data_IF_090472545506
#
_entry.id   IF_090472545506
#
_cell.length_a   1.000
_cell.length_b   1.000
_cell.length_c   1.000
_cell.angle_alpha   90.00
_cell.angle_beta   90.00
_cell.angle_gamma   90.00
#
_symmetry.space_group_name_H-M   'P 1'
#
loop_
_entity.id
_entity.type
_entity.pdbx_description
1 polymer ?
#
# COMPACT_ATOMS: atom_id res chain seq x y z
N UNK A 1 6.39 14.98 32.77
CA UNK A 1 7.11 13.30 32.40
C UNK A 1 5.76 12.63 32.02
N UNK A 2 5.18 13.08 30.57
CA UNK A 2 4.28 12.38 30.42
C UNK A 2 4.23 10.79 29.91
N UNK A 3 3.60 10.20 30.89
CA UNK A 3 3.58 8.58 30.71
C UNK A 3 3.01 8.37 29.33
N UNK A 4 3.96 8.25 28.23
CA UNK A 4 3.30 7.61 27.02
C UNK A 4 3.09 5.82 27.44
N UNK A 5 1.63 6.47 27.61
CA UNK A 5 1.24 4.86 27.96
C UNK A 5 0.54 4.33 26.25
N UNK A 6 1.46 3.41 26.19
CA UNK A 6 1.64 2.11 25.10
C UNK A 6 0.18 1.37 25.12
N UNK A 7 -0.48 2.21 23.78
CA UNK A 7 -1.87 1.34 23.43
C UNK A 7 -2.38 -0.23 23.71
N UNK A 8 -3.12 -0.52 24.42
CA UNK A 8 -2.92 -2.16 24.59
C UNK A 8 -3.59 -2.82 23.26
N UNK A 9 -3.58 -3.94 23.15
CA UNK A 9 -3.83 -4.70 22.08
C UNK A 9 -5.32 -4.61 21.55
N UNK A 10 -5.93 -4.70 22.61
CA UNK A 10 -7.64 -4.50 22.65
C UNK A 10 -8.29 -3.12 22.59
N UNK A 11 -7.37 -2.07 22.67
CA UNK A 11 -7.51 -0.60 21.85
C UNK A 11 -7.35 -0.50 20.58
N UNK A 12 -6.04 -1.01 20.34
CA UNK A 12 -5.92 -0.89 19.04
C UNK A 12 -6.80 -1.98 18.50
N UNK A 13 -7.21 -3.15 18.53
CA UNK A 13 -8.09 -4.04 17.66
C UNK A 13 -9.71 -3.32 17.98
N UNK A 14 -9.90 -2.56 18.86
CA UNK A 14 -11.44 -1.96 18.72
C UNK A 14 -11.28 -0.51 17.77
N UNK A 15 -10.06 0.07 17.60
CA UNK A 15 -9.61 1.14 16.34
C UNK A 15 -9.59 0.93 15.67
N UNK A 16 -8.95 -0.35 14.78
CA UNK A 16 -9.21 -0.93 13.35
C UNK A 16 -10.11 -0.98 13.02
N UNK A 17 -11.44 -2.12 14.06
CA UNK A 17 -12.59 -2.00 13.81
C UNK A 17 -13.67 -1.09 13.30
N UNK A 18 -13.40 0.15 13.92
CA UNK A 18 -13.80 1.00 13.85
C UNK A 18 -13.17 1.56 12.18
N UNK A 19 -11.95 1.79 11.95
CA UNK A 19 -11.78 1.94 10.80
C UNK A 19 -12.25 1.02 9.65
N UNK A 20 -12.43 0.12 9.82
CA UNK A 20 -13.31 -1.30 8.92
C UNK A 20 -14.42 -0.12 8.63
N UNK A 21 -15.29 -0.04 9.67
CA UNK A 21 -16.84 0.49 9.53
C UNK A 21 -16.93 1.69 8.56
N UNK A 22 -16.52 2.76 9.35
CA UNK A 22 -16.05 4.03 8.74
C UNK A 22 -15.58 4.51 7.46
N UNK A 23 -13.87 3.60 7.58
CA UNK A 23 -13.61 4.26 6.76
C UNK A 23 -13.78 3.12 5.10
N UNK A 24 -13.23 1.91 5.28
CA UNK A 24 -13.58 1.00 4.43
C UNK A 24 -14.71 0.48 3.87
N UNK A 25 -14.28 0.56 2.29
CA UNK A 25 -16.09 0.01 1.91
C UNK A 25 -16.17 -1.64 1.72
N UNK A 26 -17.29 -2.06 0.62
CA UNK A 26 -17.18 -3.81 0.70
C UNK A 26 -16.08 -4.40 0.21
N UNK A 27 -15.22 -5.42 0.04
CA UNK A 27 -14.19 -6.22 -0.39
C UNK A 27 -14.47 -5.85 -1.93
N UNK A 28 -13.85 -4.88 -2.63
CA UNK A 28 -13.85 -4.33 -4.40
C UNK A 28 -13.76 -5.49 -5.14
N UNK A 29 -13.03 -6.90 -4.77
CA UNK A 29 -12.23 -7.76 -5.77
C UNK A 29 -12.80 -7.85 -6.93
N UNK A 30 -14.10 -8.67 -6.53
CA UNK A 30 -14.75 -8.71 -7.20
C UNK A 30 -16.23 -7.81 -8.30
N UNK A 31 -15.84 -6.28 -7.19
CA UNK A 31 -16.63 -5.60 -7.81
C UNK A 31 -15.73 -3.99 -8.81
N UNK A 32 -14.81 -4.90 -9.14
CA UNK A 32 -13.57 -4.24 -9.78
C UNK A 32 -13.77 -4.62 -11.26
N UNK A 33 -13.77 -5.73 -11.30
CA UNK A 33 -14.42 -6.73 -12.54
C UNK A 33 -15.75 -6.92 -12.64
N UNK A 34 -16.84 -6.62 -11.87
CA UNK A 34 -18.17 -6.17 -11.61
C UNK A 34 -18.67 -5.28 -12.55
N UNK A 35 -18.07 -4.46 -12.40
CA UNK A 35 -18.46 -2.43 -12.23
C UNK A 35 -17.62 -2.85 -13.52
N UNK A 36 -16.32 -3.05 -13.90
CA UNK A 36 -15.58 -2.73 -15.10
C UNK A 36 -16.73 -3.72 -16.43
N UNK A 37 -16.89 -5.09 -15.73
CA UNK A 37 -17.89 -5.35 -16.95
C UNK A 37 -19.67 -4.83 -17.34
N UNK A 38 -20.46 -4.33 -15.74
CA UNK A 38 -21.04 -3.74 -15.86
C UNK A 38 -21.45 -2.18 -16.58
N UNK A 39 -20.10 -1.53 -16.73
CA UNK A 39 -19.80 -0.45 -17.05
C UNK A 39 -19.12 -0.66 -18.50
N UNK A 40 -18.60 -1.50 -18.80
CA UNK A 40 -18.13 -2.19 -20.44
C UNK A 40 -19.83 -2.78 -21.07
N UNK A 41 -20.81 -2.94 -20.11
CA UNK A 41 -22.69 -3.16 -21.16
C UNK A 41 -23.07 -1.79 -20.76
N UNK A 42 -22.89 -0.82 -19.96
CA UNK A 42 -23.52 0.38 -21.09
C UNK A 42 -22.38 0.72 -21.58
N UNK A 43 -23.20 1.18 -22.62
CA UNK A 43 -22.62 2.26 -23.60
C UNK A 43 -21.87 3.43 -23.58
N UNK A 44 -20.76 3.12 -22.96
CA UNK A 44 -19.12 4.19 -22.53
C UNK A 44 -18.90 4.31 -24.15
N UNK A 45 -18.88 5.66 -24.59
CA UNK A 45 -17.92 5.84 -25.62
C UNK A 45 -16.88 5.44 -25.74
N UNK A 46 -15.66 5.01 -26.63
CA UNK A 46 -14.25 4.38 -26.85
C UNK A 46 -13.55 5.37 -26.24
N UNK A 47 -13.97 6.58 -25.68
CA UNK A 47 -13.07 7.94 -25.22
C UNK A 47 -13.60 7.33 -23.55
N UNK A 48 -14.36 6.75 -23.28
CA UNK A 48 -14.31 7.11 -22.15
C UNK A 48 -14.32 5.67 -21.27
N UNK A 49 -14.29 4.52 -22.47
CA UNK A 49 -13.61 3.40 -21.99
C UNK A 49 -11.80 3.24 -21.87
N UNK A 50 -11.28 4.37 -22.40
CA UNK A 50 -9.59 4.99 -22.23
C UNK A 50 -9.71 5.33 -21.30
N UNK A 51 -10.72 6.26 -20.69
CA UNK A 51 -10.40 7.32 -19.47
C UNK A 51 -10.81 6.21 -18.39
N UNK A 52 -11.46 5.12 -18.38
CA UNK A 52 -11.45 4.03 -17.66
C UNK A 52 -10.28 2.85 -17.45
N UNK A 53 -9.60 2.57 -18.94
CA UNK A 53 -8.77 1.65 -18.85
C UNK A 53 -7.36 2.69 -18.36
N UNK A 54 -7.26 3.86 -18.34
CA UNK A 54 -6.56 4.49 -17.75
C UNK A 54 -6.14 4.84 -16.71
N UNK A 55 -7.48 4.94 -16.08
CA UNK A 55 -7.39 5.54 -14.55
C UNK A 55 -7.55 4.21 -13.65
N UNK A 56 -7.06 2.54 -14.14
CA UNK A 56 -6.27 1.85 -13.41
C UNK A 56 -5.29 1.27 -14.00
N UNK A 57 -4.80 1.97 -14.73
CA UNK A 57 -3.38 1.48 -15.01
C UNK A 57 -2.49 1.08 -13.79
N UNK A 58 -1.51 0.61 -14.28
CA UNK A 58 -0.18 0.58 -13.53
C UNK A 58 0.38 1.37 -13.05
N UNK A 59 0.59 2.59 -13.78
CA UNK A 59 1.40 3.85 -13.45
C UNK A 59 0.59 4.78 -12.74
N UNK A 60 -0.87 4.55 -12.24
CA UNK A 60 -1.39 4.91 -11.23
C UNK A 60 -1.64 4.77 -9.94
N UNK A 61 -1.14 3.44 -9.91
CA UNK A 61 -0.81 3.27 -8.56
C UNK A 61 0.79 3.90 -7.81
N UNK A 62 0.14 4.59 -6.70
CA UNK A 62 1.37 4.85 -6.03
C UNK A 62 1.83 3.95 -4.94
N UNK A 63 2.75 4.19 -4.81
CA UNK A 63 3.93 2.61 -4.17
C UNK A 63 3.65 1.45 -4.35
N UNK A 64 3.59 1.25 -5.98
CA UNK A 64 3.89 0.15 -6.29
C UNK A 64 4.99 -0.74 -6.67
N UNK A 65 6.33 0.09 -6.26
CA UNK A 65 7.54 0.11 -6.13
C UNK A 65 8.04 0.33 -5.21
N UNK A 66 9.48 -0.15 -4.67
CA UNK A 66 9.70 0.53 -3.56
C UNK A 66 10.50 1.98 -4.30
N UNK A 67 10.50 3.48 -3.27
CA UNK A 67 11.16 4.08 -3.72
C UNK A 67 12.37 5.08 -2.77
N UNK A 68 13.60 4.11 -3.02
CA UNK A 68 14.62 4.05 -2.05
C UNK A 68 15.42 5.60 -2.07
N UNK A 69 14.62 6.49 -3.06
CA UNK A 69 15.27 7.76 -3.22
C UNK A 69 15.81 8.90 -1.55
N UNK A 70 14.68 8.40 -0.78
CA UNK A 70 15.06 9.21 0.78
C UNK A 70 15.12 7.53 1.15
N UNK A 71 16.14 7.04 1.22
CA UNK A 71 16.41 5.57 2.34
C UNK A 71 17.83 6.24 2.29
N UNK A 72 18.35 5.46 3.70
CA UNK A 72 20.02 5.37 4.05
C UNK A 72 20.29 4.24 3.59
N UNK A 73 21.38 4.20 4.13
CA UNK A 73 22.44 2.89 3.43
C UNK A 73 21.95 1.84 4.02
N UNK A 74 21.33 2.28 5.61
CA UNK A 74 20.95 0.83 6.19
C UNK A 74 19.80 0.62 5.67
N UNK A 75 18.44 1.85 5.63
CA UNK A 75 17.54 1.21 4.90
C UNK A 75 17.27 0.32 3.44
N UNK A 76 18.44 0.83 2.81
CA UNK A 76 18.53 -0.14 1.66
C UNK A 76 18.74 -1.36 1.82
N UNK A 77 19.60 -1.61 2.80
CA UNK A 77 20.28 -2.73 3.61
C UNK A 77 19.14 -3.55 3.93
N UNK A 78 18.13 -3.46 5.08
CA UNK A 78 17.32 -3.67 5.81
C UNK A 78 16.25 -4.05 4.53
N UNK A 79 16.04 -3.55 4.02
CA UNK A 79 15.21 -3.77 2.50
C UNK A 79 15.29 -4.87 1.36
N UNK A 80 16.87 -5.25 1.42
CA UNK A 80 17.40 -6.28 0.44
C UNK A 80 17.41 -7.08 1.18
N UNK A 81 17.73 -7.42 2.67
CA UNK A 81 17.45 -8.48 3.57
C UNK A 81 16.44 -9.02 4.09
N UNK A 82 15.87 -8.11 3.91
CA UNK A 82 13.75 -8.65 4.22
C UNK A 82 13.42 -9.08 2.71
N UNK A 83 13.52 -8.67 1.94
CA UNK A 83 13.43 -9.58 0.52
C UNK A 83 13.70 -10.35 0.00
N UNK A 84 14.98 -10.56 -0.29
CA UNK A 84 16.07 -11.00 -1.07
C UNK A 84 16.68 -12.23 0.30
N UNK A 85 16.77 -11.66 1.31
CA UNK A 85 17.31 -12.18 2.42
C UNK A 85 18.95 -12.01 2.07
N UNK A 86 19.89 -12.25 3.53
CA UNK A 86 21.27 -12.02 3.57
C UNK A 86 22.60 -12.05 2.45
N UNK A 87 22.26 -13.57 1.54
CA UNK A 87 22.92 -13.41 0.47
C UNK A 87 21.90 -13.27 -0.93
N UNK A 88 21.23 -12.93 -0.68
CA UNK A 88 20.30 -12.57 -2.02
C UNK A 88 20.52 -11.24 -2.91
N UNK A 89 21.40 -10.57 -2.71
CA UNK A 89 21.73 -9.50 -3.54
C UNK A 89 23.63 -9.69 -4.13
N UNK A 90 24.05 -8.66 -4.87
CA UNK A 90 25.23 -8.88 -4.82
C UNK A 90 26.21 -7.38 -4.22
N UNK A 91 26.35 -7.11 -3.23
CA UNK A 91 27.08 -6.06 -2.44
C UNK A 91 27.41 -5.21 -3.86
N UNK A 92 27.13 -3.53 -3.32
CA UNK A 92 27.59 -2.34 -4.68
C UNK A 92 28.90 -2.39 -4.38
N UNK A 93 29.84 -1.93 -5.52
CA UNK A 93 31.38 -2.00 -5.53
C UNK A 93 31.52 -0.66 -4.52
N UNK A 94 30.81 0.45 -4.30
CA UNK A 94 31.48 1.05 -3.55
C UNK A 94 30.33 0.92 -2.18
N UNK A 95 30.83 0.45 -1.26
CA UNK A 95 29.59 0.50 -0.05
C UNK A 95 29.62 1.44 0.79
N UNK A 96 30.32 2.93 0.79
CA UNK A 96 29.90 3.83 1.21
C UNK A 96 29.06 5.07 0.82
N UNK A 97 28.95 4.38 -0.57
CA UNK A 97 27.95 5.15 -1.53
C UNK A 97 26.35 4.93 -1.60
N UNK A 98 25.64 5.77 -0.97
CA UNK A 98 24.43 5.32 -1.04
C UNK A 98 23.81 5.27 -2.53
N UNK A 99 24.48 5.92 -3.72
CA UNK A 99 23.49 5.76 -4.71
C UNK A 99 24.14 4.34 -5.34
N UNK A 100 25.01 3.84 -5.32
CA UNK A 100 24.91 2.20 -5.47
C UNK A 100 23.92 1.41 -4.62
N UNK A 101 23.53 1.55 -3.49
CA UNK A 101 22.64 0.84 -2.27
C UNK A 101 21.73 1.19 -3.13
N UNK A 102 21.14 2.18 -3.48
CA UNK A 102 19.79 2.53 -4.04
C UNK A 102 19.61 1.95 -5.86
N UNK A 103 20.54 2.02 -6.21
CA UNK A 103 20.93 1.20 -7.62
C UNK A 103 20.42 -0.56 -7.10
N UNK A 104 21.49 -1.06 -6.54
CA UNK A 104 20.55 -2.49 -5.97
C UNK A 104 19.25 -2.36 -5.59
N UNK A 105 18.80 -1.68 -5.20
CA UNK A 105 17.35 -1.80 -4.49
C UNK A 105 16.58 -1.78 -6.12
N UNK A 106 17.26 -0.74 -7.00
CA UNK A 106 15.91 -0.81 -7.63
C UNK A 106 16.48 -2.10 -8.74
N UNK A 107 17.57 -2.41 -9.12
CA UNK A 107 17.82 -3.88 -9.68
C UNK A 107 17.18 -5.06 -9.59
N UNK A 108 16.63 -4.96 -8.02
CA UNK A 108 15.82 -5.75 -7.75
C UNK A 108 14.21 -5.65 -6.96
N UNK A 109 13.89 -4.31 -7.60
CA UNK A 109 12.26 -3.72 -7.22
C UNK A 109 11.46 -4.47 -8.15
N UNK A 110 10.48 -5.29 -7.68
CA UNK A 110 9.69 -6.06 -7.91
C UNK A 110 8.55 -5.30 -7.82
N UNK A 111 7.41 -5.06 -8.90
CA UNK A 111 6.22 -4.58 -7.91
C UNK A 111 5.43 -5.17 -7.10
N UNK A 112 5.00 -4.69 -6.04
CA UNK A 112 4.71 -5.36 -5.10
C UNK A 112 3.22 -6.08 -5.11
N UNK A 113 2.91 -7.21 -5.19
CA UNK A 113 2.02 -8.26 -5.38
C UNK A 113 0.71 -7.07 -4.41
N UNK A 114 -0.24 -6.77 -5.09
CA UNK A 114 -1.77 -6.79 -4.75
C UNK A 114 -3.15 -7.52 -4.81
N UNK A 115 -3.74 -8.39 -3.72
CA UNK A 115 -4.15 -9.64 -4.28
C UNK A 115 -5.68 -8.99 -3.89
N UNK A 116 -5.81 -8.11 -3.09
CA UNK A 116 -7.31 -7.08 -2.96
C UNK A 116 -7.26 -5.92 -3.04
N UNK A 117 -8.11 -5.29 -3.77
CA UNK A 117 -8.46 -4.32 -4.10
C UNK A 117 -9.58 -3.85 -3.14
N UNK A 118 -9.49 -2.23 -1.69
CA UNK A 118 -11.10 -1.85 -1.04
C UNK A 118 -11.14 -0.58 -1.57
N UNK A 119 -11.88 -0.23 -1.32
CA UNK A 119 -12.25 1.33 -1.61
C UNK A 119 -12.50 1.60 -0.52
N UNK A 120 -11.55 3.40 -0.17
CA UNK A 120 -11.31 3.59 1.46
C UNK A 120 -11.32 5.44 1.34
N UNK A 121 -11.54 5.69 2.59
CA UNK A 121 -12.30 7.48 2.80
C UNK A 121 -10.51 7.88 2.16
N UNK A 122 -10.74 8.85 2.00
CA UNK A 122 -9.52 9.77 1.46
C UNK A 122 -8.65 9.87 2.39
N UNK A 123 -8.65 9.89 3.55
CA UNK A 123 -7.99 10.16 5.02
C UNK A 123 -7.13 8.85 5.04
N UNK A 124 -7.66 7.77 4.97
CA UNK A 124 -6.92 6.44 5.32
C UNK A 124 -6.26 5.99 4.35
N UNK A 125 -6.76 6.32 2.78
CA UNK A 125 -6.04 6.52 1.88
C UNK A 125 -4.64 7.55 1.95
N UNK A 126 -4.77 8.50 2.41
CA UNK A 126 -3.63 9.26 2.30
C UNK A 126 -2.40 8.50 3.52
N UNK A 127 -3.58 8.41 4.90
CA UNK A 127 -2.23 7.59 5.45
C UNK A 127 -1.75 6.09 5.28
N UNK A 128 -2.15 5.27 4.59
CA UNK A 128 -1.49 4.17 4.03
C UNK A 128 -0.90 4.37 2.70
N UNK A 129 -0.96 5.50 2.03
CA UNK A 129 0.08 6.10 1.48
C UNK A 129 1.35 6.57 2.17
N UNK A 130 1.31 7.51 2.91
CA UNK A 130 2.43 7.39 4.13
C UNK A 130 3.08 6.24 4.49
N UNK A 131 2.47 5.31 4.90
CA UNK A 131 3.47 3.97 5.37
C UNK A 131 3.97 3.00 4.16
N UNK A 132 3.51 3.69 3.00
CA UNK A 132 4.62 2.95 1.52
C UNK A 132 3.07 1.81 1.01
N UNK A 133 2.09 2.02 1.23
CA UNK A 133 1.01 0.90 0.58
C UNK A 133 0.43 1.34 -0.59
N UNK A 134 0.30 0.08 -1.73
CA UNK A 134 -0.23 0.29 -3.20
C UNK A 134 -1.75 1.19 -2.77
N UNK A 135 -1.48 2.00 -3.28
CA UNK A 135 -2.86 3.00 -3.48
C UNK A 135 -3.07 3.97 -4.53
N UNK A 136 -4.28 4.30 -5.15
CA UNK A 136 -4.77 4.06 -5.75
C UNK A 136 -5.68 5.70 -5.68
N UNK A 137 -5.35 6.88 -6.26
CA UNK A 137 -6.09 7.94 -6.16
C UNK A 137 -6.58 8.58 -7.24
N UNK A 138 -7.86 8.98 -7.66
CA UNK A 138 -8.43 9.02 -9.33
C UNK A 138 -9.42 9.31 -9.13
N UNK A 139 -10.24 9.83 -10.29
CA UNK A 139 -11.43 10.52 -10.25
C UNK A 139 -12.64 9.50 -9.95
N UNK A 140 -12.63 8.15 -9.51
CA UNK A 140 -13.24 7.41 -9.23
C UNK A 140 -13.37 6.70 -7.97
N UNK A 141 -12.24 7.54 -7.07
CA UNK A 141 -12.24 7.26 -5.98
C UNK A 141 -11.01 6.83 -5.16
N UNK A 142 -10.89 6.63 -3.58
CA UNK A 142 -9.71 6.18 -3.59
C UNK A 142 -9.28 4.87 -3.20
N UNK A 143 -8.79 3.85 -3.43
CA UNK A 143 -8.34 2.40 -3.52
C UNK A 143 -7.20 1.91 -2.25
N UNK A 144 -7.29 1.53 -1.57
CA UNK A 144 -6.05 0.32 -0.98
C UNK A 144 -5.94 -1.03 -1.83
N UNK A 145 -4.64 -1.21 -1.96
CA UNK A 145 -4.17 -2.81 -2.73
C UNK A 145 -3.64 -3.14 -1.69
N UNK A 146 -4.57 -4.10 -1.15
CA UNK A 146 -3.93 -5.20 0.11
C UNK A 146 -3.15 -6.10 -0.30
N UNK A 147 -2.44 -5.89 -0.30
CA UNK A 147 -0.72 -7.00 -0.13
C UNK A 147 -0.90 -8.55 0.53
N UNK A 148 -1.90 -8.29 1.50
CA UNK A 148 -1.74 -9.79 2.19
C UNK A 148 -3.53 -10.14 2.32
N UNK A 149 -3.53 -11.72 1.88
CA UNK A 149 -5.00 -12.59 1.62
C UNK A 149 -5.00 -13.74 2.91
N UNK A 150 -6.22 -14.22 3.06
CA UNK A 150 -6.79 -15.04 3.97
C UNK A 150 -6.62 -14.60 5.09
N UNK A 151 -6.48 -13.54 5.97
CA UNK A 151 -6.89 -13.08 7.40
C UNK A 151 -8.08 -11.94 7.51
N UNK A 152 -9.03 -11.73 8.23
CA UNK A 152 -9.67 -10.77 8.44
C UNK A 152 -8.71 -9.32 8.41
N UNK A 153 -9.39 -8.57 7.42
CA UNK A 153 -9.09 -6.89 7.56
C UNK A 153 -8.72 -6.72 8.86
N UNK A 154 -9.53 -6.64 9.93
CA UNK A 154 -9.56 -5.78 11.18
C UNK A 154 -8.30 -6.67 11.91
N UNK A 155 -7.60 -7.49 11.68
CA UNK A 155 -6.45 -8.25 11.71
C UNK A 155 -5.21 -7.89 11.14
N UNK A 156 -5.61 -6.99 9.96
CA UNK A 156 -4.36 -6.61 8.91
C UNK A 156 -2.99 -5.59 9.88
N UNK A 157 -1.67 -6.05 9.41
CA UNK A 157 -0.58 -5.24 10.64
C UNK A 157 -0.78 -4.02 9.86
N UNK A 158 -1.22 -3.89 9.15
CA UNK A 158 -1.46 -2.12 8.15
C UNK A 158 -1.84 -1.07 8.99
N UNK A 159 -3.42 -1.55 9.56
CA UNK A 159 -4.50 -1.01 9.74
C UNK A 159 -4.15 -1.19 11.36
N UNK A 160 -3.22 -2.01 11.89
CA UNK A 160 -3.18 -2.15 13.53
C UNK A 160 -2.13 -0.80 13.45
N UNK A 161 -1.08 -0.90 12.57
CA UNK A 161 -0.01 0.28 12.76
C UNK A 161 -0.72 1.82 12.26
N UNK A 162 -2.14 2.26 11.56
CA UNK A 162 -2.49 3.44 11.55
C UNK A 162 -3.25 3.46 12.68
N UNK A 163 -4.03 2.35 13.59
CA UNK A 163 -4.67 2.33 14.64
C UNK A 163 -3.59 2.81 15.91
N UNK A 164 -2.91 2.21 15.83
CA UNK A 164 -1.77 2.82 16.88
C UNK A 164 -0.94 3.99 16.69
N UNK A 165 -0.78 4.54 15.77
CA UNK A 165 -0.36 5.91 14.88
C UNK A 165 -1.72 6.78 15.37
N UNK A 166 -2.79 6.42 15.42
CA UNK A 166 -4.52 7.57 15.90
C UNK A 166 -3.64 7.29 17.34
N UNK A 167 -4.22 6.19 18.15
CA UNK A 167 -4.01 6.30 19.54
C UNK A 167 -2.83 6.93 20.30
N UNK A 168 -1.87 6.89 19.71
CA UNK A 168 -0.15 7.58 19.72
C UNK A 168 -0.16 8.97 19.86
N UNK A 169 -1.00 9.39 18.83
CA UNK A 169 -1.08 11.04 18.89
C UNK A 169 -1.51 12.03 19.96
#
# INVERSE_FOLDING_TARGET
MTETTTPTVEEIQTRADALLRDDIGWCASALMVDDLMKLSGETLTLDETKGLAGAFDIDEIENLYPDPSEWDIEGCKNWLIEHLGETGYDEPEDKEDISDWRDVVNDHAEATEVYEWWPVSSWLCEELREIGEPVIDNNYGYWWGRTCTGQPIMMDGTLQDIAKKILTR
#
